data_IF_677452446937
#
_entry.id   IF_677452446937
#
_cell.length_a   1.000
_cell.length_b   1.000
_cell.length_c   1.000
_cell.angle_alpha   90.00
_cell.angle_beta   90.00
_cell.angle_gamma   90.00
#
_symmetry.space_group_name_H-M   'P 1'
#
loop_
_entity.id
_entity.type
_entity.pdbx_description
1 polymer ?
#
# COMPACT_ATOMS: atom_id res chain seq x y z
N UNK A 1 11.82 6.33 -30.06
CA UNK A 1 13.19 7.11 -30.38
C UNK A 1 13.37 7.92 -31.33
N UNK A 2 13.56 9.23 -31.78
CA UNK A 2 13.36 9.74 -32.94
C UNK A 2 14.72 10.49 -33.21
N UNK A 3 15.01 9.89 -34.97
CA UNK A 3 16.00 10.57 -35.18
C UNK A 3 16.11 11.59 -36.36
N UNK A 4 16.72 12.83 -36.15
CA UNK A 4 16.78 13.84 -36.79
C UNK A 4 17.28 13.08 -38.45
N UNK A 5 16.94 14.74 -39.64
CA UNK A 5 17.12 14.08 -40.90
C UNK A 5 19.01 14.51 -40.80
N UNK A 6 19.44 14.42 -39.92
CA UNK A 6 21.45 14.63 -39.68
C UNK A 6 21.69 13.65 -39.09
N UNK A 7 20.61 12.16 -38.76
CA UNK A 7 21.62 11.29 -38.17
C UNK A 7 21.44 11.05 -36.52
N UNK A 8 21.29 12.43 -35.50
CA UNK A 8 21.57 12.66 -34.49
C UNK A 8 20.66 11.95 -33.92
N UNK A 9 20.80 11.21 -32.47
CA UNK A 9 19.62 10.67 -31.58
C UNK A 9 19.24 11.35 -30.63
N UNK A 10 18.04 11.37 -30.25
CA UNK A 10 18.10 11.97 -29.33
C UNK A 10 16.48 11.09 -27.73
N UNK A 11 17.48 11.48 -26.70
CA UNK A 11 16.16 10.90 -25.54
C UNK A 11 15.12 11.19 -25.50
N UNK A 12 14.11 10.90 -24.76
CA UNK A 12 12.44 11.56 -24.59
C UNK A 12 11.93 12.51 -24.31
N UNK A 13 13.22 12.96 -23.60
CA UNK A 13 13.07 14.05 -22.72
C UNK A 13 13.62 15.61 -23.29
N UNK A 14 14.20 15.16 -24.74
CA UNK A 14 14.31 16.47 -26.22
C UNK A 14 15.60 17.12 -25.49
N UNK A 15 16.86 16.10 -24.79
CA UNK A 15 18.20 16.65 -24.74
C UNK A 15 18.69 15.84 -25.77
N UNK A 16 19.83 16.79 -26.27
CA UNK A 16 21.04 16.59 -26.98
C UNK A 16 22.23 15.97 -26.15
N UNK A 17 22.61 14.75 -26.94
CA UNK A 17 23.84 13.90 -26.89
C UNK A 17 24.95 14.82 -27.27
N UNK A 18 25.75 15.29 -26.14
CA UNK A 18 27.20 16.13 -26.73
C UNK A 18 28.23 15.09 -26.37
N UNK A 19 28.53 13.99 -26.79
CA UNK A 19 29.59 13.51 -26.82
C UNK A 19 30.25 12.31 -28.01
N UNK A 20 31.43 12.92 -28.61
CA UNK A 20 31.93 11.69 -29.72
C UNK A 20 32.99 10.64 -28.60
N UNK A 21 32.71 9.75 -28.48
CA UNK A 21 33.61 8.89 -27.79
C UNK A 21 33.05 7.45 -28.27
N UNK A 22 33.77 7.33 -29.25
CA UNK A 22 33.55 5.53 -30.13
C UNK A 22 33.97 4.37 -28.87
N UNK A 23 33.42 4.38 -27.74
CA UNK A 23 33.25 3.27 -26.65
C UNK A 23 31.51 2.81 -27.02
N UNK A 24 31.87 1.59 -26.76
CA UNK A 24 30.57 0.94 -26.49
C UNK A 24 29.75 1.64 -25.43
N UNK A 25 28.79 2.46 -25.64
CA UNK A 25 27.91 2.76 -24.79
C UNK A 25 27.08 1.64 -24.03
N UNK A 26 27.34 0.72 -23.48
CA UNK A 26 26.05 -0.30 -22.94
C UNK A 26 25.27 1.28 -21.94
N UNK A 27 23.77 1.31 -22.68
CA UNK A 27 22.77 1.66 -21.90
C UNK A 27 22.35 0.80 -21.05
N UNK A 28 23.07 0.66 -19.74
CA UNK A 28 22.22 0.00 -18.77
C UNK A 28 21.09 0.89 -18.74
N UNK A 29 20.33 0.37 -18.58
CA UNK A 29 19.08 0.60 -18.28
C UNK A 29 19.53 1.06 -16.68
N UNK A 30 18.92 2.71 -16.48
CA UNK A 30 19.14 2.88 -14.98
C UNK A 30 18.60 1.99 -14.54
N UNK A 31 19.43 0.75 -13.37
CA UNK A 31 18.89 -0.16 -12.70
C UNK A 31 18.10 0.94 -11.39
N UNK A 32 16.45 0.26 -11.69
CA UNK A 32 16.22 1.06 -10.72
C UNK A 32 16.85 1.08 -9.41
N UNK A 33 16.64 2.02 -8.45
CA UNK A 33 17.11 2.20 -7.05
C UNK A 33 16.87 1.15 -6.30
N UNK A 34 17.81 0.70 -5.64
CA UNK A 34 17.93 -0.72 -5.28
C UNK A 34 16.67 -0.41 -4.14
N UNK A 35 15.45 -1.91 -3.72
CA UNK A 35 14.09 -1.23 -3.53
C UNK A 35 14.77 -1.13 -1.53
N UNK A 36 14.36 0.19 -1.16
CA UNK A 36 14.80 1.12 -0.35
C UNK A 36 13.66 0.37 1.24
N UNK A 37 12.91 -0.72 1.11
CA UNK A 37 12.89 -1.54 1.86
C UNK A 37 11.97 -2.43 1.35
N UNK A 38 11.65 -3.75 1.90
CA UNK A 38 11.03 -4.26 1.86
C UNK A 38 9.72 -4.72 0.82
N UNK A 39 8.46 -3.55 1.03
CA UNK A 39 7.34 -2.91 0.41
C UNK A 39 7.62 -2.53 -1.13
N UNK A 40 8.92 -1.57 -1.34
CA UNK A 40 8.83 -0.33 -2.28
C UNK A 40 9.22 -1.52 -4.02
N UNK A 41 8.60 -2.05 -4.89
CA UNK A 41 8.61 -2.68 -5.62
C UNK A 41 8.81 -1.97 -6.92
N UNK A 42 8.06 -0.89 -6.69
CA UNK A 42 7.94 0.11 -8.20
C UNK A 42 9.50 0.77 -8.37
N UNK A 43 10.63 0.77 -7.68
CA UNK A 43 11.49 1.61 -8.05
C UNK A 43 11.80 2.84 -7.12
N UNK A 44 10.32 2.71 -6.17
CA UNK A 44 10.11 3.91 -5.65
C UNK A 44 11.21 4.16 -4.10
N UNK A 45 10.76 4.89 -3.20
CA UNK A 45 10.74 4.78 -1.65
C UNK A 45 9.42 4.29 -0.63
N UNK A 46 8.34 4.46 -1.34
CA UNK A 46 7.31 4.77 -0.77
C UNK A 46 6.50 2.74 -0.86
N UNK A 47 5.67 2.82 -0.11
CA UNK A 47 4.65 1.47 0.02
C UNK A 47 3.25 2.21 0.27
N UNK A 48 3.07 1.54 -1.48
CA UNK A 48 1.61 2.51 -1.74
C UNK A 48 0.84 1.41 -2.82
N UNK A 49 0.50 1.31 -3.56
CA UNK A 49 -0.71 1.02 -4.42
C UNK A 49 -0.22 0.15 -5.76
N UNK A 50 1.02 1.00 -6.28
CA UNK A 50 1.98 0.87 -7.21
C UNK A 50 3.12 -0.39 -7.23
N UNK A 51 3.17 -0.32 -6.19
CA UNK A 51 3.70 -1.69 -5.33
C UNK A 51 3.61 -2.69 -5.75
N UNK A 52 1.63 -2.90 -5.07
CA UNK A 52 0.75 -4.01 -5.40
C UNK A 52 0.64 -4.36 -6.87
N UNK A 53 0.86 -3.20 -7.51
CA UNK A 53 0.42 -3.72 -9.14
C UNK A 53 1.94 -4.44 -9.67
N UNK A 54 3.31 -4.39 -8.63
CA UNK A 54 4.71 -5.08 -9.16
C UNK A 54 4.38 -6.19 -8.59
N UNK A 55 3.47 -6.26 -8.08
CA UNK A 55 3.13 -7.80 -6.79
C UNK A 55 2.47 -8.96 -7.85
N UNK A 56 1.33 -8.19 -8.03
CA UNK A 56 0.19 -8.95 -9.06
C UNK A 56 0.89 -9.06 -10.47
N UNK A 57 1.91 -8.62 -10.87
CA UNK A 57 2.18 -9.05 -12.15
C UNK A 57 3.46 -10.15 -12.03
N UNK A 58 3.57 -10.69 -11.06
CA UNK A 58 4.50 -11.78 -10.80
C UNK A 58 2.91 -13.14 -9.91
N UNK A 59 2.61 -12.77 -9.55
CA UNK A 59 1.60 -13.77 -8.69
C UNK A 59 1.32 -14.55 -9.42
N UNK A 60 0.97 -16.05 -8.69
CA UNK A 60 1.29 -17.50 -8.87
C UNK A 60 2.32 -18.26 -9.84
N UNK A 61 3.63 -17.49 -9.64
CA UNK A 61 4.71 -17.99 -9.92
C UNK A 61 5.72 -18.57 -9.41
N UNK A 62 6.66 -19.24 -9.56
CA UNK A 62 7.93 -20.20 -9.02
C UNK A 62 9.06 -18.90 -9.00
N UNK A 63 9.67 -18.56 -7.71
CA UNK A 63 10.56 -17.78 -7.78
C UNK A 63 12.22 -18.02 -8.65
N UNK A 64 12.08 -17.23 -9.46
CA UNK A 64 13.47 -17.07 -9.80
C UNK A 64 13.91 -15.94 -9.23
N UNK A 65 15.71 -15.51 -9.77
CA UNK A 65 16.64 -14.62 -9.43
C UNK A 65 15.76 -12.99 -8.78
N UNK A 66 14.92 -12.63 -9.93
CA UNK A 66 14.26 -11.38 -10.05
C UNK A 66 13.10 -11.41 -9.19
N UNK A 67 12.16 -12.39 -9.00
CA UNK A 67 10.97 -12.81 -8.19
C UNK A 67 11.25 -12.59 -7.07
N UNK A 68 12.77 -13.45 -6.32
CA UNK A 68 12.84 -13.20 -5.31
C UNK A 68 12.76 -12.17 -4.10
N UNK A 69 12.29 -11.14 -4.62
CA UNK A 69 11.99 -9.67 -3.85
C UNK A 69 10.44 -10.13 -3.54
N UNK A 70 9.50 -10.52 -3.95
CA UNK A 70 7.97 -10.46 -4.01
C UNK A 70 7.63 -11.71 -3.30
N UNK A 71 8.87 -13.14 -3.06
CA UNK A 71 8.40 -13.63 -1.90
C UNK A 71 8.88 -13.57 -0.69
N UNK A 72 8.24 -13.25 -0.02
CA UNK A 72 8.13 -12.20 1.34
C UNK A 72 8.10 -13.35 2.09
N UNK A 73 7.15 -14.30 2.22
CA UNK A 73 7.49 -15.94 3.37
C UNK A 73 8.39 -16.29 3.31
N UNK A 74 9.48 -16.85 2.18
CA UNK A 74 10.27 -17.60 1.78
C UNK A 74 10.28 -18.95 1.63
N UNK A 75 8.77 -19.01 0.57
CA UNK A 75 8.39 -20.54 0.41
C UNK A 75 8.21 -20.82 -0.97
N UNK A 76 9.13 -20.21 -1.77
CA UNK A 76 9.54 -20.23 -2.95
C UNK A 76 8.38 -20.51 -3.73
N UNK A 77 7.39 -19.41 -3.84
CA UNK A 77 6.16 -19.48 -4.05
C UNK A 77 5.81 -17.78 -4.17
N UNK A 78 5.21 -17.14 -5.19
CA UNK A 78 4.94 -15.56 -5.55
C UNK A 78 3.21 -15.58 -4.86
N UNK A 79 2.61 -15.56 -4.20
CA UNK A 79 0.79 -16.04 -4.09
C UNK A 79 0.61 -15.27 -3.05
N UNK A 80 -1.00 -15.42 -2.76
CA UNK A 80 -1.73 -14.56 -1.84
C UNK A 80 -1.20 -14.72 -0.29
N UNK A 81 -0.26 -15.30 0.12
CA UNK A 81 0.52 -15.19 1.32
C UNK A 81 1.04 -14.02 1.28
N UNK A 82 2.26 -14.04 0.04
CA UNK A 82 3.28 -12.47 -0.25
C UNK A 82 2.26 -11.53 -0.03
N UNK A 83 1.37 -11.80 -0.28
CA UNK A 83 0.01 -10.55 -0.80
C UNK A 83 -0.08 -10.15 0.71
N UNK A 84 -0.06 -10.62 1.91
CA UNK A 84 -1.03 -11.07 3.14
C UNK A 84 0.26 -10.42 3.56
N UNK A 85 1.61 -10.64 3.62
CA UNK A 85 2.94 -10.30 4.11
C UNK A 85 3.03 -8.83 3.68
N UNK A 86 2.77 -8.47 2.16
CA UNK A 86 2.87 -7.05 1.44
C UNK A 86 2.11 -6.43 2.30
N UNK A 87 0.70 -6.54 2.54
CA UNK A 87 0.04 -5.46 3.71
C UNK A 87 0.39 -5.04 4.81
N UNK A 88 0.52 -6.21 5.59
CA UNK A 88 1.36 -6.17 6.97
C UNK A 88 2.36 -5.25 6.84
N UNK A 89 3.33 -5.34 5.92
CA UNK A 89 5.18 -5.13 6.39
C UNK A 89 4.65 -3.43 5.54
N UNK A 90 4.02 -3.38 4.54
CA UNK A 90 3.65 -1.70 4.47
C UNK A 90 2.67 -0.71 5.06
N UNK A 91 2.03 -1.34 6.14
CA UNK A 91 1.34 -0.41 7.06
C UNK A 91 2.43 -0.59 8.09
N UNK A 92 2.85 -1.07 8.28
CA UNK A 92 4.09 -0.68 9.45
C UNK A 92 5.09 0.74 9.27
N UNK A 93 5.71 0.12 7.89
CA UNK A 93 6.38 1.26 7.34
C UNK A 93 5.77 2.40 7.20
N UNK A 94 4.75 2.89 6.68
CA UNK A 94 3.78 3.85 6.65
C UNK A 94 3.24 4.09 8.26
N UNK A 95 3.95 3.25 9.21
CA UNK A 95 3.70 3.78 10.76
C UNK A 95 2.12 3.19 11.11
N UNK A 96 1.47 2.15 10.91
CA UNK A 96 0.78 1.90 11.82
C UNK A 96 0.85 0.72 12.45
N UNK A 97 -0.22 0.42 13.46
CA UNK A 97 -0.16 -0.48 14.30
C UNK A 97 -0.33 -2.24 13.69
N UNK A 98 -1.61 -2.14 12.69
CA UNK A 98 -1.69 -3.26 12.21
C UNK A 98 -1.92 -2.82 10.74
N UNK A 99 -1.64 -4.29 10.17
CA UNK A 99 -1.64 -5.09 8.63
C UNK A 99 -3.01 -3.80 7.52
N UNK A 100 -2.74 -3.22 6.41
CA UNK A 100 -3.99 -3.45 5.67
C UNK A 100 -4.93 -4.22 5.80
N UNK A 101 -6.25 -4.32 5.46
CA UNK A 101 -7.04 -5.15 5.60
C UNK A 101 -7.86 -5.18 4.01
N UNK A 102 -7.95 -6.50 3.27
CA UNK A 102 -8.01 -6.88 2.62
C UNK A 102 -9.45 -6.19 1.84
N UNK A 103 -10.20 -5.38 1.11
CA UNK A 103 -10.97 -4.33 0.74
C UNK A 103 -11.42 -3.15 1.25
N UNK A 104 -9.50 -2.50 1.40
CA UNK A 104 -9.22 -1.20 1.48
C UNK A 104 -8.76 -0.86 -0.13
N UNK A 105 -9.34 -0.55 -1.39
CA UNK A 105 -8.87 0.00 -2.04
C UNK A 105 -7.54 1.03 -1.96
N UNK A 106 -8.02 1.50 -1.13
CA UNK A 106 -7.21 3.16 -1.26
C UNK A 106 -5.64 2.91 -0.39
N UNK A 107 -5.85 2.01 0.77
CA UNK A 107 -4.53 1.57 1.62
C UNK A 107 -5.28 2.67 2.38
N UNK A 108 -6.45 3.09 2.62
CA UNK A 108 -6.20 4.62 3.79
C UNK A 108 -7.02 4.37 5.16
N UNK A 109 -7.23 3.21 5.27
CA UNK A 109 -7.58 2.50 6.60
C UNK A 109 -8.66 2.58 6.93
N UNK A 110 -9.63 2.79 5.92
CA UNK A 110 -11.12 3.07 6.12
C UNK A 110 -11.90 1.95 5.03
N UNK A 111 -12.70 1.25 5.07
CA UNK A 111 -13.26 0.29 4.27
C UNK A 111 -15.02 0.76 4.18
N UNK A 112 -14.81 1.10 3.11
CA UNK A 112 -16.24 2.40 2.87
C UNK A 112 -17.03 1.77 1.89
N UNK A 113 -18.15 3.06 1.25
CA UNK A 113 -18.51 2.90 0.08
C UNK A 113 -17.79 3.33 -1.33
N UNK A 114 -16.83 3.51 -1.12
CA UNK A 114 -15.35 4.43 -2.31
C UNK A 114 -15.14 2.96 -2.28
N UNK A 115 -14.27 2.28 -1.30
CA UNK A 115 -14.27 0.59 -1.96
C UNK A 115 -15.37 -0.28 -2.36
N UNK A 116 -16.28 -0.48 -2.09
CA UNK A 116 -17.87 -0.93 -2.43
C UNK A 116 -17.60 -0.65 -3.61
N UNK A 117 -17.85 0.29 -4.22
CA UNK A 117 -17.94 1.35 -5.39
C UNK A 117 -16.41 1.12 -6.74
N UNK A 118 -15.51 0.63 -6.26
CA UNK A 118 -14.32 0.39 -6.75
C UNK A 118 -14.90 -0.91 -7.41
N UNK A 119 -14.97 -2.06 -6.56
CA UNK A 119 -15.30 -3.09 -6.48
C UNK A 119 -16.47 -3.41 -7.51
N UNK A 120 -17.28 -2.49 -7.31
CA UNK A 120 -18.72 -2.93 -7.88
C UNK A 120 -18.55 -2.50 -9.40
N UNK A 121 -17.87 -1.60 -9.69
CA UNK A 121 -17.56 -1.29 -11.17
C UNK A 121 -16.57 -2.16 -12.27
N UNK A 122 -16.09 -2.89 -11.69
CA UNK A 122 -14.91 -3.58 -11.97
C UNK A 122 -15.80 -5.61 -11.72
N UNK A 123 -16.77 -5.74 -11.54
CA UNK A 123 -17.16 -7.09 -11.11
C UNK A 123 -17.07 -7.93 -12.27
N UNK A 124 -16.36 -8.91 -12.79
CA UNK A 124 -15.88 -9.75 -13.52
C UNK A 124 -16.05 -10.91 -13.24
N UNK A 125 -16.96 -11.34 -12.37
CA UNK A 125 -16.27 -13.12 -12.04
C UNK A 125 -16.10 -14.48 -12.38
N UNK A 126 -15.92 -14.04 -13.73
CA UNK A 126 -15.47 -14.99 -14.58
C UNK A 126 -13.84 -14.65 -14.94
N UNK A 127 -13.61 -12.75 -14.89
CA UNK A 127 -12.33 -12.86 -15.24
C UNK A 127 -12.09 -12.41 -16.72
N UNK A 128 -13.06 -12.16 -17.48
CA UNK A 128 -13.19 -12.01 -18.75
C UNK A 128 -12.45 -10.20 -19.94
N UNK A 129 -12.34 -9.88 -18.72
CA UNK A 129 -11.49 -8.34 -19.12
C UNK A 129 -10.90 -8.12 -18.01
N UNK A 130 -10.43 -9.28 -17.63
CA UNK A 130 -9.08 -9.12 -16.21
C UNK A 130 -7.57 -8.90 -17.32
N UNK A 131 -6.04 -9.07 -16.54
CA UNK A 131 -6.07 -8.98 -15.50
C UNK A 131 -6.90 -7.38 -14.23
N UNK A 132 -7.15 -8.16 -12.91
CA UNK A 132 -7.78 -6.75 -12.24
C UNK A 132 -6.85 -6.84 -11.17
N UNK A 133 -6.51 -5.20 -10.92
CA UNK A 133 -5.72 -4.89 -9.72
C UNK A 133 -6.50 -4.64 -8.54
N UNK A 134 -5.17 -4.90 -7.48
CA UNK A 134 -5.68 -4.12 -6.02
C UNK A 134 -6.66 -2.92 -6.28
N UNK A 135 -6.52 -1.53 -7.08
CA UNK A 135 -6.65 -0.68 -7.16
C UNK A 135 -8.46 -1.17 -7.70
N UNK A 136 -8.71 -1.99 -8.74
CA UNK A 136 -10.23 -2.51 -8.89
C UNK A 136 -10.59 -3.52 -8.14
N UNK A 137 -10.44 -3.62 -6.84
CA UNK A 137 -11.38 -4.73 -6.05
C UNK A 137 -11.23 -6.21 -5.90
N UNK A 138 -9.99 -6.60 -7.06
CA UNK A 138 -9.38 -7.61 -6.43
C UNK A 138 -8.40 -8.03 -5.41
N UNK A 139 -9.01 -8.49 -4.79
CA UNK A 139 -8.24 -8.53 -2.88
C UNK A 139 -7.73 -9.51 -3.01
N UNK A 140 -7.81 -11.04 -3.54
CA UNK A 140 -7.25 -12.11 -3.10
C UNK A 140 -5.96 -12.15 -4.14
N UNK A 141 -5.86 -11.21 -5.07
CA UNK A 141 -4.82 -11.55 -6.18
C UNK A 141 -5.01 -12.65 -7.42
N UNK A 142 -6.38 -13.17 -7.39
CA UNK A 142 -6.56 -14.07 -8.76
C UNK A 142 -6.91 -13.49 -10.23
N UNK A 143 -6.53 -12.16 -10.72
CA UNK A 143 -6.86 -11.99 -11.77
C UNK A 143 -8.08 -11.57 -11.87
N UNK A 144 -9.45 -11.73 -11.46
CA UNK A 144 -10.81 -11.01 -11.17
C UNK A 144 -11.31 -10.64 -9.81
N UNK A 145 -12.49 -10.49 -10.28
CA UNK A 145 -12.95 -9.44 -9.12
C UNK A 145 -14.67 -10.07 -9.19
N UNK A 146 -14.81 -11.17 -7.83
CA UNK A 146 -15.59 -11.60 -7.52
C UNK A 146 -16.28 -11.57 -6.57
N UNK A 147 -16.89 -12.95 -5.75
CA UNK A 147 -17.64 -12.43 -4.41
C UNK A 147 -16.90 -12.72 -3.61
N UNK A 148 -15.61 -13.53 -3.73
CA UNK A 148 -14.50 -13.90 -2.73
C UNK A 148 -14.37 -12.26 -2.17
N UNK A 149 -13.60 -11.52 -3.75
CA UNK A 149 -13.85 -9.91 -2.76
C UNK A 149 -14.79 -9.20 -2.03
N UNK A 150 -15.74 -9.48 -2.88
CA UNK A 150 -17.03 -9.03 -1.84
C UNK A 150 -17.12 -9.01 -0.29
N UNK A 151 -16.52 -10.55 -0.58
CA UNK A 151 -16.52 -10.87 1.04
C UNK A 151 -15.61 -10.50 2.08
N UNK A 152 -14.32 -10.47 1.47
CA UNK A 152 -13.64 -9.70 1.82
C UNK A 152 -13.63 -8.42 2.22
N UNK A 153 -14.42 -7.50 1.53
CA UNK A 153 -14.57 -6.08 1.55
C UNK A 153 -15.72 -6.42 3.02
N UNK A 154 -16.84 -7.14 2.43
CA UNK A 154 -18.10 -6.86 3.77
C UNK A 154 -17.07 -7.59 5.06
N UNK A 155 -16.37 -8.07 4.95
CA UNK A 155 -16.47 -9.10 6.23
C UNK A 155 -15.01 -7.80 6.72
N UNK A 156 -14.73 -7.19 6.62
CA UNK A 156 -14.09 -6.09 6.92
C UNK A 156 -14.67 -4.30 6.72
N UNK A 157 -16.10 -4.24 6.71
CA UNK A 157 -16.56 -2.92 6.07
C UNK A 157 -16.06 -2.11 7.55
N UNK A 158 -15.55 -1.07 7.63
CA UNK A 158 -15.35 0.26 8.73
C UNK A 158 -15.00 1.22 8.31
N UNK A 159 -16.16 2.01 7.95
CA UNK A 159 -16.42 3.53 7.46
C UNK A 159 -15.92 4.33 8.31
N UNK A 160 -15.61 4.15 9.37
CA UNK A 160 -14.53 4.69 10.41
C UNK A 160 -13.59 4.65 10.66
N UNK A 161 -12.74 3.81 9.84
CA UNK A 161 -11.52 3.16 9.61
C UNK A 161 -10.93 2.22 11.01
N UNK A 162 -10.09 1.47 10.51
CA UNK A 162 -10.09 0.12 11.48
C UNK A 162 -8.13 0.71 11.91
N UNK A 163 -7.91 2.17 11.50
CA UNK A 163 -6.45 2.27 12.65
C UNK A 163 -6.44 2.90 13.99
N UNK A 164 -7.95 2.81 14.58
CA UNK A 164 -7.69 3.14 16.16
C UNK A 164 -8.10 2.33 16.46
N UNK A 165 -7.63 1.68 17.74
CA UNK A 165 -8.41 1.05 19.08
C UNK A 165 -8.88 2.16 19.52
N UNK A 166 -10.14 1.53 19.86
CA UNK A 166 -11.16 2.95 20.83
C UNK A 166 -10.66 3.00 22.14
N UNK A 167 -9.90 3.93 22.46
CA UNK A 167 -9.67 4.12 23.34
C UNK A 167 -10.68 4.05 24.39
N UNK A 168 -10.56 3.58 25.66
CA UNK A 168 -11.85 3.52 26.44
C UNK A 168 -11.93 4.60 27.44
N UNK A 169 -12.93 5.55 27.17
CA UNK A 169 -13.05 6.78 28.18
C UNK A 169 -14.07 6.48 28.88
N UNK A 170 -13.42 5.70 30.18
CA UNK A 170 -14.75 6.03 31.66
C UNK A 170 -13.52 7.00 32.45
N UNK A 171 -12.22 6.65 32.56
CA UNK A 171 -11.12 6.92 33.57
C UNK A 171 -10.59 8.48 33.08
N UNK A 172 -10.70 9.01 32.33
CA UNK A 172 -10.16 11.09 32.15
C UNK A 172 -10.79 11.28 32.74
N UNK A 173 -12.17 11.41 32.48
CA UNK A 173 -13.35 12.13 33.08
C UNK A 173 -13.75 11.92 34.54
N UNK A 174 -13.20 10.94 35.25
CA UNK A 174 -13.21 10.59 36.24
C UNK A 174 -11.86 11.23 36.93
N UNK A 175 -11.05 11.34 36.77
CA UNK A 175 -9.76 11.83 36.58
C UNK A 175 -9.58 13.50 36.75
N UNK A 176 -10.44 13.93 35.69
CA UNK A 176 -10.80 15.43 35.66
C UNK A 176 -11.68 15.82 36.41
N UNK A 177 -12.68 14.91 36.83
CA UNK A 177 -13.80 15.69 38.15
C UNK A 177 -13.26 15.69 39.49
N UNK A 178 -11.84 14.52 39.74
CA UNK A 178 -11.55 14.44 41.19
C UNK A 178 -10.16 15.36 40.92
N UNK A 179 -10.22 15.61 40.08
CA UNK A 179 -8.60 16.98 40.54
C UNK A 179 -9.85 18.34 40.24
N UNK A 180 -10.58 18.65 39.83
CA UNK A 180 -11.35 19.76 40.49
C UNK A 180 -11.97 19.88 41.58
N UNK A 181 -12.58 18.60 42.25
CA UNK A 181 -13.04 18.40 43.51
C UNK A 181 -11.89 18.54 44.40
N UNK A 182 -10.54 18.04 44.33
CA UNK A 182 -9.46 18.47 44.98
C UNK A 182 -8.74 19.40 44.64
N UNK A 183 -9.07 20.66 43.64
CA UNK A 183 -8.41 21.77 43.54
C UNK A 183 -9.55 23.02 44.49
N UNK A 184 -10.88 22.82 44.59
CA UNK A 184 -12.09 23.44 45.09
C UNK A 184 -11.63 22.81 46.62
N UNK A 185 -11.62 21.76 47.39
CA UNK A 185 -11.00 21.55 48.63
C UNK A 185 -9.78 22.59 49.07
N UNK A 186 -8.72 22.80 48.44
CA UNK A 186 -8.06 23.43 48.75
C UNK A 186 -7.42 24.65 48.93
N UNK A 187 -8.57 25.52 48.21
CA UNK A 187 -9.02 26.80 48.18
C UNK A 187 -9.95 27.33 49.14
N UNK A 188 -10.47 26.61 50.03
CA UNK A 188 -11.25 26.53 51.06
C UNK A 188 -10.45 26.61 52.68
N UNK A 189 -9.55 26.03 52.17
CA UNK A 189 -8.81 25.85 53.61
C UNK A 189 -7.60 27.09 53.78
N UNK A 190 -7.83 28.07 52.95
CA UNK A 190 -6.41 29.37 52.64
C UNK A 190 -7.34 30.62 52.95
N UNK A 191 -8.18 30.58 53.42
CA UNK A 191 -9.16 31.90 53.49
C UNK A 191 -9.90 31.86 55.35
N UNK A 192 -9.01 31.27 56.14
CA UNK A 192 -9.25 30.88 57.46
C UNK A 192 -8.42 31.38 58.68
N UNK A 193 -7.71 32.24 57.96
CA UNK A 193 -6.88 33.14 58.84
C UNK A 193 -7.16 34.65 59.09
#
# INVERSE_FOLDING_TARGET
MDSDGAGNIYLANGSAWNGNSSGTHKFAAAVPPAPSGPCAFDGDTSCNTADLDALYAVLGTDVPPTDALFDLNSDNLVDAADLTEWLSQAALINGHGSAYLRGDTGLDRDIDLSDYNALAANFDPNGTYGPYLWLAGNFDGDDDVDLTDCNSLAGNFNPLGYGTAAVPEPAAALLALLALLLASASGRLSNSG
#
